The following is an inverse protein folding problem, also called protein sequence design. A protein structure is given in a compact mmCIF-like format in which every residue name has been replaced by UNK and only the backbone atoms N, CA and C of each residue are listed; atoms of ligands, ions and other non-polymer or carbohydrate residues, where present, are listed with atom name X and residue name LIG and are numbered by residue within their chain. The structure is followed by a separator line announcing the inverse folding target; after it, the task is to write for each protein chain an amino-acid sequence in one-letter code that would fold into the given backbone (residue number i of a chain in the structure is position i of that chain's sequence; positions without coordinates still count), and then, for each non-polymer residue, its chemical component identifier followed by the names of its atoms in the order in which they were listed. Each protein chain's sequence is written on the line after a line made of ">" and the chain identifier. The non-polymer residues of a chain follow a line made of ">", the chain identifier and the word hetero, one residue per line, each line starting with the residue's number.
data_IF_560980393401
#
_entry.id   IF_560980393401
#
_cell.length_a   1.000
_cell.length_b   1.000
_cell.length_c   1.000
_cell.angle_alpha   90.00
_cell.angle_beta   90.00
_cell.angle_gamma   90.00
#
_symmetry.space_group_name_H-M   'P 1'
#
loop_
_entity.id
_entity.type
_entity.pdbx_description
1 polymer ?
#
# COMPACT_ATOMS: atom_id res chain seq x y z
N UNK A 1 15.13 -19.95 12.28
CA UNK A 1 15.79 -19.59 10.73
C UNK A 1 14.72 -19.80 10.10
N UNK A 2 14.12 -18.57 9.04
CA UNK A 2 13.00 -18.39 8.28
C UNK A 2 13.04 -19.01 7.16
N UNK A 3 12.51 -19.97 7.02
CA UNK A 3 11.55 -20.55 5.87
C UNK A 3 12.02 -19.90 4.77
N UNK A 4 12.66 -20.50 3.08
CA UNK A 4 12.47 -19.75 1.77
C UNK A 4 10.84 -19.14 1.15
N UNK A 5 10.33 -19.62 1.96
CA UNK A 5 8.39 -19.85 1.60
C UNK A 5 8.28 -18.59 2.72
N UNK A 6 8.45 -18.18 3.97
CA UNK A 6 8.42 -17.34 4.80
C UNK A 6 9.09 -16.27 4.62
N UNK A 7 10.19 -16.17 3.91
CA UNK A 7 10.71 -15.03 3.67
C UNK A 7 10.24 -14.49 2.18
N UNK A 8 10.02 -15.54 1.45
CA UNK A 8 9.17 -14.68 0.20
C UNK A 8 7.68 -13.99 0.54
N UNK A 9 6.99 -14.67 1.61
CA UNK A 9 5.32 -13.76 1.93
C UNK A 9 6.21 -12.56 2.61
N UNK A 10 7.21 -12.32 4.09
CA UNK A 10 7.01 -11.11 4.33
C UNK A 10 7.94 -10.50 3.09
N UNK A 11 8.38 -10.71 1.97
CA UNK A 11 9.29 -9.93 0.96
C UNK A 11 7.84 -8.78 0.52
N UNK A 12 6.84 -9.80 -0.43
CA UNK A 12 5.81 -9.19 -0.96
C UNK A 12 5.09 -9.12 -0.36
N UNK A 13 5.10 -8.86 1.44
CA UNK A 13 4.01 -8.19 2.04
C UNK A 13 4.92 -6.71 2.60
N UNK A 14 5.65 -6.84 3.12
CA UNK A 14 6.67 -5.50 2.75
C UNK A 14 6.12 -4.40 1.52
N UNK A 15 6.37 -5.27 -0.03
CA UNK A 15 6.37 -4.44 -0.90
C UNK A 15 4.84 -3.78 -0.99
N UNK A 16 3.53 -4.68 -0.57
CA UNK A 16 2.64 -3.99 -0.29
C UNK A 16 2.50 -3.49 0.81
N UNK A 17 2.65 -2.76 2.16
CA UNK A 17 2.87 -2.15 3.01
C UNK A 17 3.71 -1.19 1.86
N UNK A 18 4.48 -1.17 1.22
CA UNK A 18 5.43 0.17 0.49
C UNK A 18 4.93 1.49 -0.17
N UNK A 19 4.28 -0.05 -0.90
CA UNK A 19 2.76 0.76 -1.87
C UNK A 19 1.85 1.42 -1.18
N UNK A 20 0.77 0.81 -0.10
CA UNK A 20 -0.04 1.82 0.48
C UNK A 20 0.46 2.78 1.37
N UNK A 21 1.93 2.94 1.49
CA UNK A 21 2.22 3.90 2.27
C UNK A 21 2.43 5.36 1.55
N UNK A 22 3.25 4.68 -0.14
CA UNK A 22 2.96 5.53 -1.10
C UNK A 22 1.74 6.00 -1.42
N UNK A 23 0.40 5.28 -1.61
CA UNK A 23 -0.95 5.83 -1.89
C UNK A 23 -1.20 6.51 -1.22
N UNK A 24 -1.19 6.40 0.64
CA UNK A 24 -1.54 7.70 1.37
C UNK A 24 -1.15 8.87 1.28
N UNK A 25 0.57 8.66 0.67
CA UNK A 25 1.09 10.05 0.64
C UNK A 25 0.70 10.63 -0.56
N UNK A 26 0.38 10.37 -1.63
CA UNK A 26 0.05 10.55 -2.94
C UNK A 26 -1.41 11.24 -2.94
N UNK A 27 -2.54 10.61 -1.97
CA UNK A 27 -3.82 10.86 -2.55
C UNK A 27 -4.16 12.57 -1.27
N UNK A 28 -2.94 12.25 -0.11
CA UNK A 28 -3.02 13.54 0.59
C UNK A 28 -2.31 14.65 -0.12
N UNK A 29 -1.36 14.39 -1.08
CA UNK A 29 -0.94 15.69 -1.66
C UNK A 29 -1.77 15.90 -2.94
N UNK A 30 -2.04 14.96 -3.59
CA UNK A 30 -3.18 15.34 -4.61
C UNK A 30 -3.98 16.10 -4.32
N UNK A 31 -4.63 15.92 -3.12
CA UNK A 31 -5.53 16.54 -1.98
C UNK A 31 -5.51 18.21 -2.14
N UNK A 32 -4.33 18.25 -1.09
CA UNK A 32 -3.94 19.50 -0.36
C UNK A 32 -3.40 20.15 -1.82
N UNK A 33 -2.84 19.90 -2.99
CA UNK A 33 -2.34 20.62 -4.08
C UNK A 33 -3.53 20.74 -5.24
N UNK A 34 -4.66 20.18 -5.06
CA UNK A 34 -5.85 20.13 -5.61
C UNK A 34 -6.54 21.82 -5.22
N UNK A 35 -6.66 21.57 -3.11
CA UNK A 35 -6.51 22.54 -2.73
C UNK A 35 -6.40 23.93 -2.80
N UNK A 36 -4.79 24.39 -3.41
CA UNK A 36 -4.31 25.29 -3.55
C UNK A 36 -4.47 25.69 -4.89
N UNK A 37 -5.18 24.74 -5.57
CA UNK A 37 -5.34 24.96 -7.54
C UNK A 37 -4.17 24.86 -8.31
N UNK A 38 -3.45 24.02 -7.64
CA UNK A 38 -2.66 23.46 -8.45
C UNK A 38 -3.00 22.45 -9.41
N UNK A 39 -2.33 22.20 -10.83
CA UNK A 39 -2.61 20.92 -11.77
C UNK A 39 -1.90 19.80 -11.25
N UNK A 40 -2.59 18.78 -10.72
CA UNK A 40 -2.21 17.45 -10.18
C UNK A 40 -1.99 16.20 -11.16
N UNK A 41 -1.97 16.66 -12.07
CA UNK A 41 -1.74 15.77 -12.95
C UNK A 41 -0.79 14.42 -13.23
N UNK A 42 0.47 14.81 -12.93
CA UNK A 42 1.40 13.48 -12.72
C UNK A 42 1.94 13.22 -11.07
N UNK A 43 1.30 13.75 -10.17
CA UNK A 43 0.94 13.33 -9.08
C UNK A 43 -0.69 12.13 -9.20
N UNK A 44 -1.47 12.37 -9.73
CA UNK A 44 -2.80 11.77 -9.74
C UNK A 44 -2.17 10.88 -11.01
N UNK A 45 -1.59 10.77 -12.23
CA UNK A 45 -0.70 9.67 -12.89
C UNK A 45 -0.19 8.52 -12.08
N UNK A 46 0.65 9.07 -11.26
CA UNK A 46 1.74 8.46 -9.94
C UNK A 46 0.62 7.69 -9.27
N UNK A 47 -0.44 8.28 -8.65
CA UNK A 47 -1.23 7.31 -7.63
C UNK A 47 -2.62 6.26 -8.63
N UNK A 48 -2.60 6.62 -9.79
CA UNK A 48 -3.55 5.67 -10.63
C UNK A 48 -2.45 4.29 -10.16
N UNK A 49 -1.72 4.55 -10.81
CA UNK A 49 -0.74 3.34 -11.07
C UNK A 49 0.02 2.75 -9.56
N UNK A 50 0.03 3.27 -8.95
CA UNK A 50 0.24 2.50 -7.33
C UNK A 50 -1.32 2.04 -7.05
N UNK A 51 -2.19 2.59 -7.08
CA UNK A 51 -3.31 1.93 -6.87
C UNK A 51 -3.68 0.64 -7.79
N UNK A 52 -3.53 0.66 -8.67
CA UNK A 52 -3.18 -0.37 -9.77
C UNK A 52 -2.80 -1.61 -9.58
N UNK A 53 -1.25 -1.44 -8.94
CA UNK A 53 -0.09 -2.01 -8.25
C UNK A 53 -0.71 -3.10 -7.09
N UNK A 54 -1.65 -2.46 -6.21
CA UNK A 54 -1.70 -2.64 -4.81
C UNK A 54 -3.39 -3.20 -5.07
N UNK A 55 -3.85 -3.41 -6.09
CA UNK A 55 -5.55 -3.90 -6.60
C UNK A 55 -4.80 -5.24 -7.05
N UNK A 56 -3.96 -5.25 -8.20
CA UNK A 56 -2.87 -6.54 -8.85
C UNK A 56 -2.82 -7.35 -7.71
N UNK A 57 -2.16 -7.01 -6.64
CA UNK A 57 -1.53 -7.62 -5.36
C UNK A 57 -2.22 -7.71 -4.31
N UNK A 58 -3.26 -7.42 -4.12
CA UNK A 58 -3.98 -7.74 -3.02
C UNK A 58 -4.73 -9.28 -2.99
N UNK A 59 -4.92 -9.71 -3.88
CA UNK A 59 -5.23 -11.55 -3.98
C UNK A 59 -4.05 -11.49 -3.40
N UNK A 60 -3.30 -11.95 -4.01
CA UNK A 60 -2.37 -13.00 -3.84
C UNK A 60 -1.99 -13.31 -1.62
N UNK A 61 -2.85 -11.98 -1.20
CA UNK A 61 -2.65 -12.48 0.11
C UNK A 61 -3.53 -12.88 0.96
N UNK A 62 -4.71 -12.83 0.04
CA UNK A 62 -6.54 -13.80 0.39
C UNK A 62 -6.00 -14.98 1.22
N UNK A 63 -6.27 -15.32 2.03
CA UNK A 63 -6.38 -16.92 2.84
C UNK A 63 -4.82 -17.36 3.57
N UNK A 64 -4.21 -16.15 3.62
CA UNK A 64 -2.35 -16.38 3.91
C UNK A 64 -2.60 -15.52 5.41
N UNK A 65 -1.95 -16.67 6.65
CA UNK A 65 -2.24 -15.84 7.98
C UNK A 65 -0.85 -14.80 7.36
N UNK A 66 -1.34 -13.76 8.06
CA UNK A 66 -0.35 -12.62 8.06
C UNK A 66 0.32 -11.92 8.99
N UNK A 67 -0.36 -12.77 10.17
CA UNK A 67 -0.16 -12.66 11.84
C UNK A 67 1.27 -12.94 11.85
N UNK A 68 1.69 -14.11 11.22
CA UNK A 68 3.50 -14.12 11.86
C UNK A 68 4.56 -13.77 10.59
N UNK A 69 3.91 -12.36 10.33
CA UNK A 69 4.41 -11.68 8.74
C UNK A 69 6.14 -10.58 9.87
N UNK A 70 7.02 -11.04 9.35
CA UNK A 70 7.86 -10.05 9.32
C UNK A 70 7.69 -8.20 8.98
N UNK A 71 7.27 -7.38 9.69
CA UNK A 71 7.00 -5.74 9.03
C UNK A 71 8.55 -5.35 8.92
N UNK A 72 8.80 -4.88 8.14
CA UNK A 72 10.53 -4.11 8.42
C UNK A 72 10.40 -2.42 8.02
N UNK A 73 8.67 -2.25 8.21
CA UNK A 73 8.65 -0.59 8.91
C UNK A 73 7.85 -1.04 9.76
N UNK A 74 7.99 -0.74 11.28
CA UNK A 74 7.23 -1.48 12.37
C UNK A 74 6.72 -0.13 12.78
N UNK A 75 6.71 1.29 12.39
CA UNK A 75 5.87 2.38 12.95
C UNK A 75 4.64 2.14 11.85
N UNK A 76 4.54 1.66 10.78
CA UNK A 76 3.47 1.86 10.32
C UNK A 76 2.22 0.72 10.55
N UNK A 77 1.31 1.31 10.99
CA UNK A 77 0.08 0.31 11.11
C UNK A 77 -0.62 -0.22 9.70
N UNK A 78 0.05 -1.01 9.42
CA UNK A 78 -0.68 -2.00 8.27
C UNK A 78 -1.57 -2.68 7.91
N UNK A 79 -2.67 -2.45 9.44
CA UNK A 79 -3.78 -3.15 9.31
C UNK A 79 -4.97 -2.04 8.77
N UNK A 80 -4.51 -0.47 9.78
CA UNK A 80 -4.96 0.34 9.16
C UNK A 80 -5.32 1.12 7.57
N UNK A 81 -3.75 0.70 7.35
CA UNK A 81 -3.79 1.47 5.63
C UNK A 81 -4.55 0.75 4.78
N UNK A 82 -4.58 -0.87 5.23
CA UNK A 82 -4.93 -1.58 4.32
C UNK A 82 -6.79 -1.50 3.92
N UNK A 83 -7.26 -1.62 5.35
CA UNK A 83 -8.49 -0.76 5.95
C UNK A 83 -9.37 0.63 5.42
N UNK A 84 -8.30 2.02 5.65
CA UNK A 84 -8.54 2.83 4.36
C UNK A 84 -8.65 2.68 3.37
N UNK A 85 -7.36 1.79 2.37
CA UNK A 85 -7.18 1.47 1.25
C UNK A 85 -9.02 0.98 0.57
N UNK A 86 -8.99 -0.43 1.09
CA UNK A 86 -10.58 -0.56 1.25
C UNK A 86 -11.34 0.28 0.91
N UNK A 87 -11.18 1.07 1.97
CA UNK A 87 -12.55 1.90 2.20
C UNK A 87 -12.80 2.68 1.09
N UNK A 88 -11.51 3.41 0.31
CA UNK A 88 -11.50 4.17 -0.74
C UNK A 88 -11.73 3.47 -2.26
N UNK A 89 -10.89 2.52 -2.15
CA UNK A 89 -11.21 1.66 -3.65
C UNK A 89 -11.68 0.90 -4.11
N UNK A 90 -12.19 0.16 -2.82
CA UNK A 90 -12.98 -1.16 -3.14
C UNK A 90 -14.79 -1.20 -1.97
#
# INVERSE_FOLDING_TARGET
>A
MITYNQYQINTAYNQLISNLVLWQYLTNKVKAETEQGYKVVKNKEKLDKITSNILDTLPAFDGIDISNIRLYMPLVDDMNLLEQFKEVEL
#
